data_IF_535476743033
#
_entry.id   IF_535476743033
#
_cell.length_a   1.000
_cell.length_b   1.000
_cell.length_c   1.000
_cell.angle_alpha   90.00
_cell.angle_beta   90.00
_cell.angle_gamma   90.00
#
_symmetry.space_group_name_H-M   'P 1'
#
loop_
_entity.id
_entity.type
_entity.pdbx_description
1 polymer ?
#
# COMPACT_ATOMS: atom_id res chain seq x y z
N UNK A 1 -48.65 6.82 -39.18
CA UNK A 1 -48.47 7.74 -37.60
C UNK A 1 -47.10 7.48 -37.23
N UNK A 2 -46.53 8.76 -37.60
CA UNK A 2 -44.77 8.96 -37.06
C UNK A 2 -44.86 9.27 -35.61
N UNK A 3 -44.15 8.84 -35.04
CA UNK A 3 -43.69 9.40 -33.70
C UNK A 3 -42.62 10.86 -33.58
N UNK A 4 -42.77 12.14 -33.61
CA UNK A 4 -41.68 13.41 -33.17
C UNK A 4 -40.91 12.79 -32.30
N UNK A 5 -40.02 12.95 -31.90
CA UNK A 5 -39.18 13.08 -30.78
C UNK A 5 -39.22 14.74 -30.60
N UNK A 6 -39.18 14.98 -29.16
CA UNK A 6 -38.63 16.15 -28.93
C UNK A 6 -37.13 16.23 -28.69
N UNK A 7 -36.71 17.63 -28.86
CA UNK A 7 -35.73 18.48 -28.71
C UNK A 7 -35.23 18.95 -27.24
N UNK A 8 -34.56 19.07 -26.64
CA UNK A 8 -34.58 19.21 -25.15
C UNK A 8 -32.97 20.03 -25.57
N UNK A 9 -32.79 20.87 -25.92
CA UNK A 9 -31.46 21.76 -25.71
C UNK A 9 -31.22 22.37 -24.14
N UNK A 10 -30.42 21.58 -23.61
CA UNK A 10 -30.41 22.87 -22.11
C UNK A 10 -28.84 23.58 -22.30
N UNK A 11 -28.63 25.00 -22.34
CA UNK A 11 -27.63 25.52 -21.97
C UNK A 11 -26.52 25.25 -20.87
N UNK A 12 -25.09 25.07 -21.27
CA UNK A 12 -24.09 24.43 -20.20
C UNK A 12 -23.54 25.63 -19.95
N UNK A 13 -23.97 26.42 -19.00
CA UNK A 13 -22.99 27.84 -18.69
C UNK A 13 -21.48 27.07 -17.37
N UNK A 14 -20.41 27.71 -18.41
CA UNK A 14 -18.70 26.80 -17.69
C UNK A 14 -18.74 28.66 -17.15
N UNK A 15 -18.59 28.56 -15.73
CA UNK A 15 -18.02 29.57 -15.49
C UNK A 15 -17.81 29.22 -13.66
N UNK A 16 -16.32 28.53 -13.52
CA UNK A 16 -15.98 28.73 -12.18
C UNK A 16 -14.57 27.30 -12.28
N UNK A 17 -13.43 27.93 -12.56
CA UNK A 17 -12.12 26.82 -12.56
C UNK A 17 -11.34 28.35 -11.45
N UNK A 18 -11.25 28.14 -10.48
CA UNK A 18 -10.89 29.09 -9.50
C UNK A 18 -10.82 28.82 -7.86
N UNK A 19 -10.38 27.40 -7.68
CA UNK A 19 -9.68 27.43 -6.36
C UNK A 19 -9.28 26.15 -6.18
N UNK A 20 -7.42 26.37 -6.18
CA UNK A 20 -6.64 24.99 -6.00
C UNK A 20 -6.67 24.66 -4.24
N UNK A 21 -7.25 23.40 -3.92
CA UNK A 21 -7.22 23.27 -2.19
C UNK A 21 -5.79 23.09 -1.87
N UNK A 22 -5.23 24.29 -0.76
CA UNK A 22 -4.27 24.26 0.07
C UNK A 22 -4.24 23.45 0.53
N UNK A 23 -3.70 22.03 0.59
CA UNK A 23 -3.54 20.88 1.63
C UNK A 23 -3.17 21.75 3.13
N UNK A 24 -3.64 21.65 3.88
CA UNK A 24 -2.54 21.59 5.26
C UNK A 24 -2.24 20.48 5.82
N UNK A 25 -0.90 20.72 5.54
CA UNK A 25 -0.32 19.74 6.76
C UNK A 25 1.45 19.08 6.32
N UNK A 26 2.03 19.86 5.01
CA UNK A 26 3.86 19.86 5.11
C UNK A 26 4.43 20.83 5.82
N UNK A 27 5.01 20.72 6.39
CA UNK A 27 6.38 21.36 7.52
C UNK A 27 6.93 22.22 6.12
N UNK A 28 7.42 23.16 5.85
CA UNK A 28 7.86 24.21 5.03
C UNK A 28 9.62 23.16 5.23
N UNK A 29 9.83 22.75 6.25
CA UNK A 29 11.20 21.82 6.02
C UNK A 29 11.84 20.44 5.37
N UNK A 30 10.19 20.07 5.30
CA UNK A 30 10.09 18.64 4.42
C UNK A 30 10.45 19.37 2.65
N UNK A 31 9.11 20.30 2.44
CA UNK A 31 9.37 21.07 1.29
C UNK A 31 11.08 21.29 0.78
N UNK A 32 11.52 22.24 1.72
CA UNK A 32 13.11 22.36 1.22
C UNK A 32 14.33 21.06 1.25
N UNK A 33 13.85 19.82 1.66
CA UNK A 33 14.71 18.73 2.13
C UNK A 33 14.12 17.83 0.67
N UNK A 34 13.34 17.77 -0.21
CA UNK A 34 12.80 17.44 -1.20
C UNK A 34 13.21 18.13 -2.32
N UNK A 35 13.21 19.68 -1.98
CA UNK A 35 13.76 20.45 -3.43
C UNK A 35 15.37 20.53 -3.15
N UNK A 36 16.41 20.40 -2.48
CA UNK A 36 17.64 20.56 -2.15
C UNK A 36 18.35 18.44 -3.08
N UNK A 37 17.27 17.53 -2.38
CA UNK A 37 17.20 16.65 -2.84
C UNK A 37 17.10 16.17 -4.47
N UNK A 38 16.52 16.92 -5.07
CA UNK A 38 15.92 17.04 -6.48
C UNK A 38 17.49 17.77 -7.47
N UNK A 39 17.69 19.16 -6.51
CA UNK A 39 19.02 19.59 -7.14
C UNK A 39 19.59 19.28 -7.38
N UNK A 40 20.18 18.03 -5.85
CA UNK A 40 21.76 17.09 -6.05
C UNK A 40 21.50 15.87 -7.08
N UNK A 41 20.46 15.87 -7.54
CA UNK A 41 20.30 14.96 -8.08
C UNK A 41 20.15 15.53 -9.75
N UNK A 42 19.86 16.08 -10.24
CA UNK A 42 20.40 17.08 -11.02
C UNK A 42 21.45 17.22 -11.72
N UNK A 43 22.88 17.57 -10.68
CA UNK A 43 23.69 18.24 -10.63
C UNK A 43 24.69 16.86 -10.47
N UNK A 44 24.32 15.69 -10.21
CA UNK A 44 24.60 14.29 -10.72
C UNK A 44 24.53 14.13 -12.04
N UNK A 45 23.53 14.28 -13.01
CA UNK A 45 23.67 13.95 -14.22
C UNK A 45 24.21 14.85 -15.20
N UNK A 46 24.30 15.95 -14.81
CA UNK A 46 25.43 17.10 -15.56
C UNK A 46 26.93 16.57 -15.60
N UNK A 47 26.97 15.86 -14.82
CA UNK A 47 28.40 15.62 -14.64
C UNK A 47 29.31 14.46 -15.51
N UNK A 48 28.80 13.93 -16.28
CA UNK A 48 28.93 12.95 -17.20
C UNK A 48 28.78 12.38 -18.42
N UNK A 49 29.37 13.80 -19.75
CA UNK A 49 29.53 13.37 -20.37
C UNK A 49 30.32 14.47 -21.53
N UNK A 50 31.41 14.06 -21.35
CA UNK A 50 32.72 14.69 -21.89
C UNK A 50 33.24 13.11 -23.01
N UNK A 51 32.80 14.16 -24.50
CA UNK A 51 33.13 13.68 -25.45
C UNK A 51 34.57 13.36 -26.11
N UNK A 52 34.94 11.77 -26.60
CA UNK A 52 36.19 11.60 -26.84
C UNK A 52 36.50 12.33 -27.98
N UNK A 53 38.13 12.94 -28.12
CA UNK A 53 38.13 13.61 -29.40
C UNK A 53 38.23 12.84 -30.66
N UNK A 54 38.17 13.94 -31.47
CA UNK A 54 38.04 12.82 -32.87
C UNK A 54 39.42 12.10 -33.36
N UNK A 55 38.88 10.98 -34.22
CA UNK A 55 40.42 10.42 -34.63
C UNK A 55 40.06 10.76 -36.10
N UNK A 56 41.67 10.72 -36.56
CA UNK A 56 41.57 11.32 -37.76
C UNK A 56 41.22 10.01 -39.06
N UNK A 57 40.54 10.78 -39.97
CA UNK A 57 39.15 10.02 -41.42
C UNK A 57 40.86 9.39 -42.02
N UNK A 58 40.71 7.95 -42.17
CA UNK A 58 40.71 6.74 -43.18
C UNK A 58 40.55 7.48 -44.94
N UNK A 59 41.36 6.88 -45.63
CA UNK A 59 40.51 7.60 -47.03
C UNK A 59 39.67 6.48 -47.69
N UNK A 60 39.12 7.18 -48.21
CA UNK A 60 37.59 6.68 -48.93
C UNK A 60 37.94 5.81 -50.47
N UNK A 61 37.62 4.52 -50.19
CA UNK A 61 37.60 4.02 -51.50
C UNK A 61 36.38 3.41 -51.84
N UNK A 62 35.78 2.99 -53.09
CA UNK A 62 33.94 3.44 -53.93
C UNK A 62 34.13 1.78 -53.87
N UNK A 63 32.90 1.65 -53.89
CA UNK A 63 31.72 0.33 -53.23
C UNK A 63 32.25 -0.85 -54.27
N UNK A 64 32.16 -1.92 -53.84
CA UNK A 64 32.16 -3.25 -54.52
C UNK A 64 30.87 -3.91 -53.62
N UNK A 65 29.60 -4.68 -54.23
CA UNK A 65 29.01 -4.92 -53.64
C UNK A 65 29.00 -6.36 -52.75
N UNK A 66 28.59 -6.51 -51.40
CA UNK A 66 28.24 -7.48 -50.55
C UNK A 66 27.23 -7.95 -49.83
N UNK A 67 26.42 -8.64 -50.37
CA UNK A 67 24.85 -9.02 -49.75
C UNK A 67 25.22 -9.57 -48.50
N UNK A 68 25.36 -8.82 -47.58
CA UNK A 68 26.04 -9.54 -46.07
C UNK A 68 24.44 -9.72 -45.44
N UNK A 69 24.28 -10.93 -45.18
CA UNK A 69 23.44 -12.04 -44.12
C UNK A 69 23.33 -10.92 -42.89
N UNK A 70 22.45 -10.42 -42.27
CA UNK A 70 22.21 -9.67 -41.20
C UNK A 70 21.41 -11.05 -40.27
N UNK A 71 22.63 -11.73 -39.47
CA UNK A 71 22.44 -12.21 -38.53
C UNK A 71 21.58 -11.92 -37.31
N UNK A 72 20.71 -13.04 -36.78
CA UNK A 72 19.95 -12.80 -35.79
C UNK A 72 20.50 -11.74 -34.60
N UNK A 73 19.92 -10.33 -34.18
CA UNK A 73 20.64 -9.79 -32.84
C UNK A 73 19.82 -10.89 -31.67
N UNK A 74 20.30 -11.81 -31.50
CA UNK A 74 20.52 -12.93 -30.32
C UNK A 74 21.01 -11.53 -29.26
N UNK A 75 19.67 -10.74 -28.45
CA UNK A 75 19.13 -10.41 -27.40
C UNK A 75 19.94 -11.27 -26.28
N UNK A 76 21.37 -11.19 -26.03
CA UNK A 76 21.72 -12.56 -24.66
C UNK A 76 20.77 -12.08 -23.88
N UNK A 77 19.94 -12.85 -22.65
CA UNK A 77 18.99 -12.69 -21.92
C UNK A 77 20.14 -12.60 -20.71
N UNK A 78 21.55 -13.49 -20.43
CA UNK A 78 22.51 -13.45 -19.78
C UNK A 78 23.20 -12.44 -19.03
N UNK A 79 23.03 -11.30 -20.00
CA UNK A 79 24.02 -9.90 -19.62
C UNK A 79 22.76 -9.56 -18.19
N UNK A 80 21.77 -9.13 -18.61
CA UNK A 80 21.04 -8.76 -17.34
C UNK A 80 20.97 -9.00 -15.72
N UNK A 81 20.91 -10.80 -16.01
CA UNK A 81 20.98 -11.31 -15.04
C UNK A 81 22.12 -11.32 -13.89
N UNK A 82 23.65 -11.06 -14.18
CA UNK A 82 24.80 -10.75 -13.53
C UNK A 82 24.62 -9.59 -13.15
N UNK A 83 23.57 -8.15 -13.90
CA UNK A 83 23.38 -7.02 -13.11
C UNK A 83 22.27 -7.22 -11.73
N UNK A 84 21.47 -8.34 -11.60
CA UNK A 84 20.17 -8.09 -11.24
C UNK A 84 20.97 -8.34 -9.80
N UNK A 85 21.59 -9.62 -9.94
CA UNK A 85 22.46 -10.33 -8.68
C UNK A 85 22.98 -9.39 -7.87
N UNK A 86 23.77 -8.41 -8.38
CA UNK A 86 24.88 -7.07 -7.91
C UNK A 86 23.95 -6.25 -7.04
N UNK A 87 22.97 -5.86 -7.68
CA UNK A 87 21.89 -4.68 -7.08
C UNK A 87 21.76 -5.86 -6.12
N UNK A 88 21.05 -6.72 -5.82
CA UNK A 88 20.34 -7.06 -5.08
C UNK A 88 21.11 -8.34 -4.51
N UNK A 89 22.25 -8.51 -3.88
CA UNK A 89 23.15 -9.31 -3.43
C UNK A 89 22.23 -10.13 -2.04
N UNK A 90 21.31 -9.54 -1.13
CA UNK A 90 20.23 -10.01 -0.10
C UNK A 90 19.32 -11.64 -0.59
N UNK A 91 19.02 -10.72 -2.04
CA UNK A 91 17.87 -11.86 -2.38
C UNK A 91 18.64 -13.18 -2.88
N UNK A 92 18.17 -14.24 -2.64
CA UNK A 92 18.35 -15.52 -3.22
C UNK A 92 18.04 -15.47 -4.72
N UNK A 93 19.29 -15.99 -5.33
CA UNK A 93 19.38 -16.03 -7.34
C UNK A 93 17.57 -16.28 -7.60
N UNK A 94 17.69 -17.68 -7.22
CA UNK A 94 16.11 -18.34 -7.54
C UNK A 94 14.82 -17.38 -7.68
N UNK A 95 15.22 -17.02 -6.04
CA UNK A 95 13.93 -16.04 -6.29
C UNK A 95 13.53 -14.76 -7.29
N UNK A 96 14.75 -14.58 -7.24
CA UNK A 96 15.16 -13.37 -8.53
C UNK A 96 14.60 -13.83 -9.65
N UNK A 97 15.00 -14.91 -10.49
CA UNK A 97 14.61 -15.59 -11.46
C UNK A 97 13.33 -15.85 -11.13
N UNK A 98 12.74 -16.53 -10.38
CA UNK A 98 10.79 -16.70 -10.14
C UNK A 98 9.89 -15.27 -10.24
N UNK A 99 10.32 -13.79 -9.53
CA UNK A 99 10.11 -12.92 -9.57
C UNK A 99 10.13 -12.43 -11.36
N UNK A 100 10.93 -12.75 -12.40
CA UNK A 100 11.68 -12.21 -13.01
C UNK A 100 10.43 -12.97 -14.55
N UNK A 101 10.34 -14.52 -14.14
CA UNK A 101 9.50 -15.22 -14.57
C UNK A 101 7.71 -15.07 -14.15
N UNK A 102 7.40 -14.41 -13.29
CA UNK A 102 6.29 -13.92 -12.88
C UNK A 102 5.96 -15.68 -12.20
N UNK A 103 6.48 -16.41 -11.88
CA UNK A 103 6.43 -17.63 -11.10
C UNK A 103 5.92 -17.59 -9.07
N UNK A 104 6.58 -16.30 -8.96
CA UNK A 104 6.64 -15.75 -7.14
C UNK A 104 5.31 -15.39 -6.70
N UNK A 105 4.80 -16.05 -6.00
CA UNK A 105 3.47 -16.26 -5.23
C UNK A 105 3.59 -14.95 -4.29
N UNK A 106 2.39 -14.66 -4.07
CA UNK A 106 1.60 -13.82 -3.14
C UNK A 106 2.52 -14.11 -2.05
N UNK A 107 2.50 -15.51 -1.56
CA UNK A 107 2.14 -16.01 -0.15
C UNK A 107 4.45 -16.41 0.17
N UNK A 108 4.67 -15.57 -1.14
CA UNK A 108 6.36 -15.59 -0.40
C UNK A 108 6.52 -14.68 -0.38
N UNK A 109 6.44 -13.73 -0.77
CA UNK A 109 6.87 -12.09 -0.57
C UNK A 109 7.66 -11.80 0.93
N UNK A 110 7.03 -12.36 2.05
CA UNK A 110 7.78 -11.77 3.07
C UNK A 110 8.92 -12.24 3.27
N UNK A 111 9.90 -13.49 2.18
CA UNK A 111 10.80 -13.64 1.60
C UNK A 111 11.89 -12.94 1.24
N UNK A 112 11.32 -11.68 0.97
CA UNK A 112 12.06 -10.74 0.12
C UNK A 112 12.13 -9.58 1.22
N UNK A 113 11.52 -9.84 2.45
CA UNK A 113 12.02 -8.73 4.16
C UNK A 113 13.31 -9.27 4.72
N UNK A 114 14.26 -8.70 4.48
CA UNK A 114 15.77 -8.76 5.46
C UNK A 114 15.22 -9.26 6.57
N UNK A 115 14.49 -8.89 7.39
CA UNK A 115 13.75 -8.71 8.87
C UNK A 115 13.45 -10.18 8.48
N UNK A 116 12.74 -10.89 7.87
CA UNK A 116 12.60 -11.96 7.63
C UNK A 116 13.21 -13.05 7.84
N UNK A 117 14.53 -13.01 6.82
CA UNK A 117 15.56 -13.62 6.82
C UNK A 117 16.62 -14.37 7.93
N UNK A 118 16.89 -13.19 8.58
CA UNK A 118 17.59 -13.28 9.95
C UNK A 118 16.66 -14.16 11.07
N UNK A 119 15.47 -14.01 10.86
CA UNK A 119 14.89 -15.24 11.86
C UNK A 119 14.88 -16.15 11.07
N UNK A 120 14.78 -16.72 9.83
CA UNK A 120 14.65 -17.86 9.43
C UNK A 120 15.71 -18.82 9.87
N UNK A 121 17.40 -18.08 9.07
CA UNK A 121 18.73 -18.02 9.97
C UNK A 121 18.57 -18.83 11.67
N UNK A 122 17.47 -17.97 12.72
CA UNK A 122 17.94 -18.37 14.00
C UNK A 122 16.58 -19.15 13.81
N UNK A 123 15.85 -20.10 13.19
CA UNK A 123 15.30 -20.93 13.26
C UNK A 123 15.81 -22.34 13.33
N UNK A 124 17.35 -22.34 14.01
CA UNK A 124 17.74 -23.44 14.33
C UNK A 124 16.62 -24.57 15.40
N UNK A 125 16.36 -25.30 14.53
CA UNK A 125 15.46 -26.04 15.71
C UNK A 125 15.32 -26.31 16.75
N UNK A 126 14.11 -25.80 17.48
CA UNK A 126 13.95 -25.60 18.21
C UNK A 126 13.26 -26.87 18.89
N UNK A 127 14.65 -27.79 20.00
CA UNK A 127 14.07 -29.05 20.64
C UNK A 127 13.09 -29.14 21.32
N UNK A 128 12.20 -29.51 21.11
CA UNK A 128 10.89 -29.78 22.37
C UNK A 128 10.85 -30.85 22.94
N UNK A 129 11.65 -31.42 23.78
CA UNK A 129 11.76 -31.91 24.60
C UNK A 129 12.71 -33.59 23.52
N UNK A 130 12.56 -34.47 23.69
CA UNK A 130 13.13 -35.21 22.65
C UNK A 130 12.78 -35.52 21.00
N UNK A 131 12.03 -34.74 20.73
CA UNK A 131 11.70 -34.74 19.17
C UNK A 131 12.05 -33.78 18.81
N UNK A 132 12.26 -33.56 17.61
CA UNK A 132 12.80 -32.20 16.18
C UNK A 132 11.50 -31.83 15.96
N UNK A 133 10.50 -31.12 16.21
CA UNK A 133 9.41 -30.75 15.57
C UNK A 133 9.85 -29.42 14.46
N UNK A 134 9.46 -29.62 13.58
CA UNK A 134 9.86 -28.76 11.91
C UNK A 134 8.29 -28.02 12.48
N UNK A 135 8.28 -26.96 13.33
CA UNK A 135 7.33 -26.28 13.20
C UNK A 135 7.21 -25.51 11.72
N UNK A 136 6.50 -26.00 10.37
CA UNK A 136 6.33 -25.50 9.14
C UNK A 136 5.57 -24.40 9.85
N UNK A 137 5.91 -23.10 9.50
CA UNK A 137 5.63 -21.91 9.30
C UNK A 137 3.90 -21.78 8.23
N UNK A 138 3.61 -22.75 8.75
CA UNK A 138 2.53 -22.82 7.48
C UNK A 138 1.16 -21.43 8.01
N UNK A 139 1.36 -20.34 7.82
CA UNK A 139 0.45 -19.44 8.20
C UNK A 139 1.33 -18.30 7.49
N UNK A 140 1.46 -17.88 6.04
CA UNK A 140 1.70 -16.36 5.90
C UNK A 140 0.53 -15.55 6.09
N UNK A 141 -0.58 -15.73 6.83
CA UNK A 141 -1.38 -14.85 7.20
C UNK A 141 -0.59 -14.51 9.17
N UNK A 142 0.21 -15.25 9.80
CA UNK A 142 1.08 -14.84 10.86
C UNK A 142 1.96 -13.99 10.57
N UNK A 143 2.73 -13.99 9.42
CA UNK A 143 3.83 -13.37 8.68
C UNK A 143 3.94 -11.68 8.38
N UNK A 144 2.14 -11.41 7.92
CA UNK A 144 2.14 -10.10 7.54
C UNK A 144 1.43 -9.70 8.85
N UNK A 145 1.86 -8.79 9.67
CA UNK A 145 1.43 -8.52 11.10
C UNK A 145 0.61 -6.90 10.63
N UNK A 146 1.48 -6.41 9.70
CA UNK A 146 1.27 -5.01 9.61
C UNK A 146 1.63 -4.88 7.98
N UNK A 147 0.92 -3.27 7.68
CA UNK A 147 1.11 -3.22 6.85
C UNK A 147 2.53 -2.81 6.06
N UNK A 148 3.43 -2.44 6.98
CA UNK A 148 4.87 -2.34 6.11
C UNK A 148 5.49 -3.61 6.40
N UNK A 149 4.58 -5.00 6.52
CA UNK A 149 5.22 -6.22 6.32
C UNK A 149 5.13 -6.83 4.93
N UNK A 150 4.43 -5.75 4.28
CA UNK A 150 3.33 -5.93 2.74
C UNK A 150 4.01 -5.16 2.08
N UNK A 151 4.69 -3.85 2.45
CA UNK A 151 5.13 -2.77 1.12
C UNK A 151 6.29 -2.66 1.54
N UNK A 152 6.96 -3.07 2.35
CA UNK A 152 8.71 -3.01 2.43
C UNK A 152 8.96 -4.34 1.12
N UNK A 153 8.46 -5.58 1.37
CA UNK A 153 8.72 -6.87 0.33
C UNK A 153 8.47 -6.51 -0.99
N UNK A 154 7.15 -5.75 -1.28
CA UNK A 154 6.59 -5.75 -2.44
C UNK A 154 6.93 -4.63 -2.90
N UNK A 155 7.78 -3.71 -1.95
CA UNK A 155 8.98 -2.34 -3.28
C UNK A 155 10.07 -3.58 -3.96
N UNK A 156 10.58 -4.06 -2.95
CA UNK A 156 11.76 -5.23 -3.57
C UNK A 156 11.39 -5.73 -4.55
N UNK A 157 10.37 -6.20 -4.72
CA UNK A 157 9.50 -7.34 -5.62
C UNK A 157 9.36 -6.20 -6.98
N UNK A 158 8.91 -5.07 -6.61
CA UNK A 158 9.13 -4.03 -7.81
C UNK A 158 9.92 -3.37 -8.94
N UNK A 159 11.31 -3.09 -7.43
CA UNK A 159 12.40 -2.63 -7.66
C UNK A 159 13.22 -4.10 -8.80
N UNK A 160 13.23 -5.27 -8.47
CA UNK A 160 13.99 -6.01 -9.28
C UNK A 160 12.91 -6.19 -10.66
N UNK A 161 11.62 -5.98 -10.80
CA UNK A 161 10.59 -6.03 -11.39
C UNK A 161 11.30 -5.06 -12.38
N UNK A 162 10.76 -3.84 -12.09
CA UNK A 162 11.69 -2.43 -12.65
C UNK A 162 12.79 -2.42 -13.51
N UNK A 163 13.68 -2.86 -12.39
CA UNK A 163 15.24 -2.94 -13.17
C UNK A 163 15.23 -4.37 -14.26
N UNK A 164 14.58 -5.19 -14.21
CA UNK A 164 14.51 -6.18 -15.49
C UNK A 164 13.37 -5.41 -16.80
N UNK A 165 12.38 -4.62 -16.24
CA UNK A 165 12.23 -4.17 -17.20
C UNK A 165 12.67 -2.60 -18.21
N UNK A 166 13.90 -2.62 -17.62
CA UNK A 166 14.41 -1.32 -18.35
C UNK A 166 14.77 -1.39 -19.66
N UNK A 167 15.55 -2.82 -20.00
CA UNK A 167 15.90 -3.00 -21.18
C UNK A 167 14.51 -2.69 -22.16
N UNK A 168 12.86 -3.04 -21.76
CA UNK A 168 11.71 -3.17 -22.28
C UNK A 168 11.40 -1.71 -22.53
N UNK A 169 11.75 -0.67 -21.69
CA UNK A 169 11.51 0.51 -21.82
C UNK A 169 10.09 0.91 -20.95
N UNK A 170 9.74 -0.02 -19.95
CA UNK A 170 8.54 0.06 -19.46
C UNK A 170 8.63 0.26 -17.90
N UNK A 171 9.54 0.70 -17.08
CA UNK A 171 10.14 1.46 -16.36
C UNK A 171 8.93 2.12 -15.70
N UNK A 172 8.86 3.23 -16.09
CA UNK A 172 7.57 4.12 -15.76
C UNK A 172 6.22 3.65 -15.53
N UNK A 173 5.64 3.01 -16.39
CA UNK A 173 4.56 2.43 -16.16
C UNK A 173 4.61 1.72 -14.90
N UNK A 174 5.49 0.68 -14.90
CA UNK A 174 5.58 -0.20 -13.73
C UNK A 174 5.64 0.66 -12.70
N UNK A 175 6.23 1.59 -12.88
CA UNK A 175 6.76 2.35 -11.61
C UNK A 175 5.14 3.04 -11.05
N UNK A 176 4.89 3.26 -11.96
CA UNK A 176 3.57 4.10 -11.80
C UNK A 176 2.32 3.50 -11.07
N UNK A 177 1.50 1.67 -11.85
CA UNK A 177 1.13 1.13 -11.48
C UNK A 177 1.12 0.78 -9.62
N UNK A 178 2.65 0.76 -9.36
CA UNK A 178 2.76 0.07 -8.48
C UNK A 178 2.35 1.32 -6.92
N UNK A 179 2.72 2.84 -7.76
CA UNK A 179 2.65 3.67 -6.68
C UNK A 179 0.95 3.70 -6.40
N UNK A 180 0.06 3.52 -7.67
CA UNK A 180 -1.25 3.56 -7.92
C UNK A 180 -1.68 2.55 -6.56
N UNK A 181 -0.91 1.27 -6.83
CA UNK A 181 -1.49 0.19 -5.83
C UNK A 181 -1.22 0.44 -4.54
N UNK A 182 -0.13 0.68 -4.49
CA UNK A 182 0.44 0.70 -2.69
C UNK A 182 -0.48 1.80 -2.15
N UNK A 183 -1.00 3.20 -2.37
CA UNK A 183 -1.89 3.86 -2.50
C UNK A 183 -3.29 3.66 -1.98
N UNK A 184 -3.85 2.43 -2.91
CA UNK A 184 -4.87 1.71 -2.79
C UNK A 184 -5.08 1.19 -1.63
N UNK A 185 -3.63 0.16 -1.45
CA UNK A 185 -3.38 -0.57 -0.16
C UNK A 185 -3.04 0.07 0.73
N UNK A 186 -2.70 1.26 0.84
CA UNK A 186 -2.68 2.47 2.69
C UNK A 186 -4.53 2.40 2.37
N UNK A 187 -5.47 3.09 1.82
CA UNK A 187 -6.47 3.19 1.92
C UNK A 187 -7.48 2.21 2.43
N UNK A 188 -7.19 0.78 1.66
CA UNK A 188 -8.41 -0.26 2.26
C UNK A 188 -7.68 -0.65 3.78
N UNK A 189 -6.33 -0.51 3.99
CA UNK A 189 -5.89 -0.70 5.27
C UNK A 189 -6.59 0.23 6.30
N UNK A 190 -7.40 1.75 6.21
CA UNK A 190 -7.26 2.48 6.83
C UNK A 190 -9.32 1.85 7.45
N UNK A 191 -9.93 1.46 6.07
CA UNK A 191 -11.14 1.04 5.99
C UNK A 191 -11.60 -0.08 6.37
N UNK A 192 -10.96 -1.35 6.50
CA UNK A 192 -11.33 -2.60 6.72
C UNK A 192 -10.31 -3.61 7.77
N UNK A 193 -10.76 -4.68 8.02
CA UNK A 193 -9.92 -5.67 8.97
C UNK A 193 -9.13 -5.96 8.07
N UNK A 194 -7.66 -6.04 8.85
CA UNK A 194 -6.54 -6.11 8.11
C UNK A 194 -6.16 -7.74 7.52
N UNK A 195 -6.88 -8.85 8.25
CA UNK A 195 -7.44 -10.49 7.68
C UNK A 195 -7.59 -9.72 6.27
N UNK A 196 -8.95 -9.44 6.19
CA UNK A 196 -9.19 -8.66 4.31
C UNK A 196 -8.48 -8.53 3.85
N UNK A 197 -7.73 -7.56 4.60
CA UNK A 197 -6.38 -6.44 3.76
C UNK A 197 -5.83 -7.66 3.43
N UNK A 198 -5.46 -8.61 4.34
CA UNK A 198 -3.97 -9.49 3.71
C UNK A 198 -4.67 -10.49 2.50
N UNK A 199 -5.75 -11.09 2.84
CA UNK A 199 -6.48 -12.10 1.93
C UNK A 199 -7.06 -11.39 0.57
N UNK A 200 -7.04 -10.00 0.41
CA UNK A 200 -7.27 -9.44 -0.70
C UNK A 200 -6.08 -9.13 -1.81
N UNK A 201 -4.85 -8.54 -1.03
CA UNK A 201 -3.48 -8.55 -1.60
C UNK A 201 -3.23 -9.83 -1.73
N UNK A 202 -3.42 -10.79 -1.65
CA UNK A 202 -2.80 -12.38 -1.86
C UNK A 202 -3.79 -12.44 -3.13
N UNK A 203 -4.81 -12.35 -3.06
CA UNK A 203 -5.40 -13.03 -4.46
C UNK A 203 -5.62 -11.83 -5.48
N UNK A 204 -5.48 -10.75 -4.95
CA UNK A 204 -4.87 -9.81 -6.00
C UNK A 204 -3.26 -9.85 -6.71
N UNK A 205 -2.72 -9.66 -5.90
CA UNK A 205 -0.90 -10.19 -6.49
C UNK A 205 -1.03 -10.91 -7.43
N UNK A 206 -1.44 -12.10 -6.72
CA UNK A 206 -1.84 -13.54 -7.41
C UNK A 206 -2.26 -13.33 -8.82
N UNK A 207 -3.74 -12.83 -9.06
CA UNK A 207 -3.88 -12.61 -10.05
C UNK A 207 -3.19 -11.47 -11.36
N UNK A 208 -2.81 -10.19 -10.79
CA UNK A 208 -1.71 -9.29 -11.27
C UNK A 208 -0.85 -10.15 -12.26
N UNK A 209 -0.08 -11.39 -11.02
CA UNK A 209 1.13 -12.37 -11.67
C UNK A 209 0.44 -12.78 -12.92
N UNK A 210 -0.36 -13.49 -12.95
CA UNK A 210 -1.01 -14.55 -13.81
C UNK A 210 -0.64 -13.58 -15.17
N UNK A 211 -1.13 -11.96 -15.33
CA UNK A 211 -1.57 -11.61 -15.92
C UNK A 211 0.08 -10.63 -16.93
N UNK A 212 0.62 -10.51 -15.96
CA UNK A 212 2.12 -9.95 -16.06
C UNK A 212 2.95 -11.69 -16.93
N UNK A 213 2.95 -12.71 -16.83
CA UNK A 213 3.02 -13.80 -17.90
C UNK A 213 2.90 -13.34 -19.31
N UNK A 214 1.38 -12.88 -19.37
CA UNK A 214 0.74 -12.90 -20.84
C UNK A 214 1.67 -11.40 -21.08
N UNK A 215 2.60 -10.24 -20.66
CA UNK A 215 2.87 -9.41 -20.53
C UNK A 215 2.17 -8.44 -20.29
N UNK A 216 0.88 -8.65 -19.90
CA UNK A 216 0.33 -6.91 -19.33
C UNK A 216 0.90 -6.88 -18.63
N UNK A 217 0.83 -5.33 -17.65
CA UNK A 217 1.48 -4.91 -16.36
C UNK A 217 0.08 -4.06 -16.05
N UNK A 218 -0.82 -3.55 -17.16
CA UNK A 218 -2.24 -2.02 -16.47
C UNK A 218 -2.67 -2.73 -15.86
N UNK A 219 -2.71 -4.09 -15.11
CA UNK A 219 -3.51 -4.64 -14.26
C UNK A 219 -3.17 -4.08 -12.79
N UNK A 220 -2.29 -3.82 -11.94
CA UNK A 220 -1.76 -3.37 -10.97
C UNK A 220 -1.82 -1.88 -10.58
N UNK A 221 -2.31 -1.04 -11.57
CA UNK A 221 -2.79 0.65 -11.43
C UNK A 221 -4.13 0.41 -11.38
N UNK A 222 -5.09 -0.93 -11.38
CA UNK A 222 -6.43 -0.57 -11.36
C UNK A 222 -7.21 -1.77 -10.23
N UNK A 223 -8.51 -0.67 -9.28
CA UNK A 223 -9.20 -1.20 -8.45
C UNK A 223 -9.53 -2.88 -8.67
N UNK A 224 -9.50 -3.91 -8.45
CA UNK A 224 -10.27 -4.89 -9.14
C UNK A 224 -11.60 -5.32 -8.37
N UNK A 225 -12.68 -4.83 -8.77
CA UNK A 225 -14.17 -4.06 -8.05
C UNK A 225 -14.76 -5.75 -7.57
N UNK A 226 -14.00 -6.66 -8.33
CA UNK A 226 -14.97 -8.22 -7.41
C UNK A 226 -14.04 -8.77 -6.86
N UNK A 227 -12.66 -8.50 -6.79
CA UNK A 227 -11.66 -9.14 -5.60
C UNK A 227 -12.27 -8.24 -4.44
N UNK A 228 -12.64 -6.97 -4.58
CA UNK A 228 -12.70 -6.04 -3.63
C UNK A 228 -14.32 -6.49 -3.19
N UNK A 229 -15.20 -6.67 -3.76
CA UNK A 229 -16.62 -7.47 -3.43
C UNK A 229 -16.35 -8.50 -2.75
N UNK A 230 -15.46 -9.76 -3.23
CA UNK A 230 -15.04 -11.34 -2.50
C UNK A 230 -14.18 -11.07 -0.89
N UNK A 231 -13.39 -9.72 -1.00
CA UNK A 231 -12.27 -10.15 0.46
C UNK A 231 -13.13 -8.78 1.42
N UNK A 232 -13.55 -7.97 0.63
CA UNK A 232 -13.70 -6.70 1.45
C UNK A 232 -14.86 -6.42 1.92
N UNK A 233 -15.93 -6.94 1.57
CA UNK A 233 -17.66 -6.20 0.96
C UNK A 233 -18.27 -7.09 2.32
N UNK A 234 -18.12 -8.30 2.88
CA UNK A 234 -17.84 -9.28 3.40
C UNK A 234 -17.11 -9.18 4.88
N UNK A 235 -16.69 -8.27 4.80
CA UNK A 235 -15.64 -8.14 6.03
C UNK A 235 -15.96 -6.64 7.09
N UNK A 236 -16.15 -6.81 8.35
CA UNK A 236 -16.50 -5.82 9.27
C UNK A 236 -15.71 -4.68 8.87
N UNK A 237 -16.69 -3.52 8.12
CA UNK A 237 -15.42 -2.38 8.45
C UNK A 237 -15.04 -1.90 9.49
N UNK A 238 -13.94 -1.25 9.45
CA UNK A 238 -13.16 -0.36 10.61
C UNK A 238 -14.38 0.76 10.32
N UNK A 239 -15.33 0.68 11.13
CA UNK A 239 -16.29 1.77 11.22
C UNK A 239 -15.46 3.02 11.34
N UNK A 240 -15.52 4.09 10.15
CA UNK A 240 -14.59 5.48 10.43
C UNK A 240 -15.99 5.91 11.90
N UNK A 241 -15.13 6.71 12.95
CA UNK A 241 -15.55 7.25 13.85
C UNK A 241 -16.22 8.35 13.15
N UNK A 242 -17.39 8.23 12.70
CA UNK A 242 -18.46 9.08 12.72
C UNK A 242 -18.95 9.43 13.90
N UNK A 243 -19.03 10.80 14.26
CA UNK A 243 -19.18 11.64 15.37
C UNK A 243 -20.65 11.37 14.91
N UNK A 244 -20.94 10.04 15.12
CA UNK A 244 -22.46 10.15 14.98
C UNK A 244 -23.22 10.07 16.74
N UNK A 245 -24.28 11.28 16.55
CA UNK A 245 -24.76 11.56 17.70
C UNK A 245 -26.00 9.95 17.58
N UNK A 246 -25.49 9.35 18.31
CA UNK A 246 -25.74 7.64 18.59
C UNK A 246 -25.78 7.52 19.83
N UNK A 247 -27.19 7.96 20.20
CA UNK A 247 -28.10 7.61 22.26
C UNK A 247 -27.51 7.00 22.10
N UNK A 248 -26.21 7.32 23.47
CA UNK A 248 -24.89 6.49 24.52
C UNK A 248 -25.98 5.37 24.98
N UNK A 249 -26.14 3.98 24.41
CA UNK A 249 -26.02 3.10 25.43
C UNK A 249 -24.86 3.19 25.89
N UNK A 250 -25.13 3.49 27.23
CA UNK A 250 -23.97 3.87 28.14
C UNK A 250 -23.16 2.38 28.01
N UNK A 251 -22.06 2.17 28.57
CA UNK A 251 -21.07 0.96 29.00
C UNK A 251 -22.10 1.00 30.10
N UNK A 252 -22.36 -0.64 30.39
CA UNK A 252 -22.51 -1.33 31.73
C UNK A 252 -21.13 -1.48 32.06
N UNK A 253 -20.72 0.07 32.54
CA UNK A 253 -19.37 -0.20 33.52
C UNK A 253 -20.34 0.42 35.08
N UNK A 254 -20.42 -0.82 35.58
CA UNK A 254 -20.86 -0.45 37.15
C UNK A 254 -21.02 1.04 37.50
N UNK A 255 -22.08 1.16 38.49
CA UNK A 255 -22.41 2.25 39.29
C UNK A 255 -21.54 3.35 39.75
N UNK A 256 -20.89 3.81 38.84
CA UNK A 256 -19.99 5.16 39.67
C UNK A 256 -21.04 6.12 39.17
N UNK A 257 -21.23 6.82 40.79
CA UNK A 257 -21.87 8.33 40.96
C UNK A 257 -21.45 8.96 39.66
N UNK A 258 -22.76 10.32 39.61
CA UNK A 258 -22.26 11.45 38.67
C UNK A 258 -21.45 12.38 39.81
N UNK A 259 -20.59 12.32 39.81
CA UNK A 259 -19.09 13.47 40.25
C UNK A 259 -19.51 15.20 40.29
N UNK A 260 -20.85 15.25 39.56
CA UNK A 260 -20.63 16.50 39.37
C UNK A 260 -22.03 16.85 39.84
N UNK A 261 -23.19 16.13 40.05
CA UNK A 261 -23.72 15.93 41.05
C UNK A 261 -23.22 16.35 42.68
N UNK A 262 -22.45 15.60 42.93
CA UNK A 262 -22.00 15.94 44.28
C UNK A 262 -21.17 17.24 44.46
N UNK A 263 -20.62 17.84 43.56
CA UNK A 263 -20.24 19.40 43.23
C UNK A 263 -21.50 20.30 43.14
N UNK A 264 -22.94 20.47 43.08
CA UNK A 264 -23.95 20.86 42.99
C UNK A 264 -24.25 21.23 41.60
N UNK A 265 -23.51 20.65 40.70
CA UNK A 265 -22.73 21.15 39.53
C UNK A 265 -23.59 20.82 38.02
N UNK A 266 -24.17 19.82 39.04
CA UNK A 266 -25.40 18.84 37.58
C UNK A 266 -26.90 19.03 38.49
N UNK A 267 -27.63 20.03 38.00
CA UNK A 267 -29.29 20.12 38.37
C UNK A 267 -30.50 18.91 37.94
N UNK A 268 -29.99 18.77 36.41
CA UNK A 268 -30.80 17.72 35.50
C UNK A 268 -31.02 16.34 36.17
N UNK A 269 -31.74 15.69 36.33
CA UNK A 269 -32.13 14.50 36.40
C UNK A 269 -33.62 14.14 35.72
N UNK A 270 -32.71 13.26 34.57
CA UNK A 270 -31.88 12.18 34.45
C UNK A 270 -30.46 12.84 34.27
N UNK A 271 -29.30 12.64 34.85
CA UNK A 271 -28.02 13.10 34.37
C UNK A 271 -27.30 12.81 32.44
N UNK A 272 -27.38 14.00 31.93
CA UNK A 272 -26.78 13.93 30.94
C UNK A 272 -26.19 12.79 30.37
N UNK A 273 -25.20 12.64 31.48
CA UNK A 273 -24.25 11.56 31.03
C UNK A 273 -24.69 10.26 31.23
N UNK A 274 -25.45 10.06 31.79
CA UNK A 274 -26.78 8.53 32.06
C UNK A 274 -25.89 8.02 33.48
N UNK A 275 -25.33 8.76 34.50
CA UNK A 275 -24.42 8.39 35.64
C UNK A 275 -26.16 8.97 36.60
N UNK A 276 -26.12 7.66 37.61
CA UNK A 276 -27.06 8.08 38.94
C UNK A 276 -26.70 8.90 39.69
N UNK A 277 -27.56 9.80 40.24
CA UNK A 277 -27.32 10.68 41.12
C UNK A 277 -27.73 10.03 42.65
N UNK A 278 -26.71 9.69 43.22
CA UNK A 278 -26.59 9.40 44.75
C UNK A 278 -26.79 10.10 45.82
N UNK A 279 -27.05 10.32 47.07
CA UNK A 279 -27.41 11.23 47.95
C UNK A 279 -25.67 10.60 48.76
N UNK A 280 -25.07 11.45 49.10
CA UNK A 280 -23.91 11.47 50.02
C UNK A 280 -24.44 10.93 51.79
N UNK A 281 -25.45 11.38 52.45
CA UNK A 281 -26.17 10.87 53.03
C UNK A 281 -26.81 9.78 53.48
N UNK A 282 -27.84 9.28 52.49
CA UNK A 282 -28.63 8.15 52.56
C UNK A 282 -28.23 7.21 51.29
N UNK A 283 -27.25 7.27 50.64
CA UNK A 283 -26.47 6.67 49.66
C UNK A 283 -27.78 6.04 48.85
N UNK A 284 -29.24 6.84 48.54
CA UNK A 284 -30.11 6.51 47.81
C UNK A 284 -30.42 7.19 46.44
N UNK A 285 -30.41 6.47 45.29
CA UNK A 285 -30.80 7.12 44.48
C UNK A 285 -31.54 8.15 44.20
N UNK A 286 -31.30 9.42 43.78
CA UNK A 286 -32.48 10.10 43.65
C UNK A 286 -32.75 10.52 42.18
N UNK A 287 -34.42 10.93 42.59
CA UNK A 287 -35.09 11.14 41.28
C UNK A 287 -35.28 11.86 40.84
N UNK A 288 -35.23 13.02 41.81
CA UNK A 288 -35.61 14.46 41.91
C UNK A 288 -34.52 15.38 42.67
N UNK A 289 -34.52 16.55 42.14
CA UNK A 289 -33.40 17.53 42.64
C UNK A 289 -33.27 17.87 43.91
N UNK A 290 -34.84 17.80 44.71
CA UNK A 290 -35.06 17.59 45.74
C UNK A 290 -35.69 17.04 47.12
N UNK A 291 -34.93 15.85 46.92
CA UNK A 291 -34.59 15.08 47.91
C UNK A 291 -34.41 15.76 49.13
N UNK A 292 -34.64 15.85 50.25
CA UNK A 292 -34.52 15.86 51.86
C UNK A 292 -33.69 14.44 52.47
N UNK A 293 -32.72 14.76 52.76
CA UNK A 293 -32.30 13.77 53.78
C UNK A 293 -32.68 13.89 55.48
N UNK A 294 -34.15 13.57 55.73
CA UNK A 294 -34.41 13.54 57.20
C UNK A 294 -33.55 12.21 57.95
#
# INVERSE_FOLDING_TARGET
MSPTSPDTTLPYSSSDLTASPTVPGLTPELEQGILSLIQKALAQQQSGSSPPPPAPAPPTVPPTGSLGFVGPLSSSAAAGASSLLCLFPEVEAATITSIINHEFRASDLYKLDSRYRDKTERQVLSLKGETLELTTNDSAYREYKSLNAIAVPLSTYFSILMTHAEAAGRVSTIGTDFFKYNAHLIKVTSEYDWSAVVGYHMAFFNKRRREMQSGDYSGWGKVDMELRGEYLYNAPRLSPSSSSKSSKKLPSGKSEACRKFEQGLCSTTPCPFGRPHICKKCKSAMTDASHKCT
#
